data_IF_705037135760
#
_entry.id   IF_705037135760
#
_cell.length_a   1.000
_cell.length_b   1.000
_cell.length_c   1.000
_cell.angle_alpha   90.00
_cell.angle_beta   90.00
_cell.angle_gamma   90.00
#
_symmetry.space_group_name_H-M   'P 1'
#
loop_
_entity.id
_entity.type
_entity.pdbx_description
1 polymer ?
2 non-polymer ?
3 water ?
#
# COMPACT_ATOMS: atom_id res chain seq x y z
N UNK A 6 -21.98 4.75 -17.91
CA UNK A 6 -21.24 5.97 -18.21
C UNK A 6 -20.36 6.40 -17.01
N UNK A 7 -20.94 7.07 -16.02
CA UNK A 7 -20.15 7.46 -14.85
C UNK A 7 -20.02 6.29 -13.90
N UNK A 8 -18.88 6.27 -13.20
CA UNK A 8 -18.70 5.32 -12.13
C UNK A 8 -19.75 5.59 -11.06
N UNK A 9 -20.31 4.53 -10.47
CA UNK A 9 -21.34 4.77 -9.47
C UNK A 9 -21.25 3.73 -8.38
N UNK A 10 -21.96 4.02 -7.30
CA UNK A 10 -22.12 3.09 -6.19
C UNK A 10 -23.60 2.76 -6.08
N UNK A 11 -23.91 1.52 -5.72
CA UNK A 11 -25.30 1.20 -5.42
C UNK A 11 -25.37 0.19 -4.28
N UNK A 12 -26.49 0.21 -3.59
CA UNK A 12 -26.70 -0.73 -2.51
C UNK A 12 -26.83 -2.14 -3.09
N UNK A 13 -26.37 -3.12 -2.31
CA UNK A 13 -26.61 -4.55 -2.59
C UNK A 13 -26.89 -5.24 -1.26
N UNK A 14 -27.72 -6.29 -1.31
CA UNK A 14 -28.00 -7.05 -0.09
C UNK A 14 -26.75 -7.79 0.37
N UNK A 15 -26.56 -7.78 1.68
CA UNK A 15 -25.47 -8.54 2.28
C UNK A 15 -25.82 -10.02 2.21
N UNK A 16 -24.82 -10.85 1.92
CA UNK A 16 -25.07 -12.29 1.91
C UNK A 16 -25.60 -12.75 3.27
N UNK A 17 -26.66 -13.58 3.24
CA UNK A 17 -27.24 -14.03 4.50
C UNK A 17 -26.30 -14.91 5.31
N UNK A 18 -25.26 -15.48 4.68
CA UNK A 18 -24.29 -16.31 5.40
C UNK A 18 -22.90 -15.67 5.47
N UNK A 19 -22.80 -14.34 5.50
CA UNK A 19 -21.50 -13.67 5.48
C UNK A 19 -20.58 -14.14 6.62
N UNK A 20 -21.09 -14.18 7.85
CA UNK A 20 -20.23 -14.57 8.98
C UNK A 20 -19.66 -15.98 8.80
N UNK A 21 -20.48 -16.91 8.32
CA UNK A 21 -19.98 -18.25 8.03
C UNK A 21 -18.96 -18.23 6.89
N UNK A 22 -19.25 -17.48 5.83
CA UNK A 22 -18.29 -17.36 4.73
C UNK A 22 -16.96 -16.81 5.22
N UNK A 23 -17.00 -15.80 6.08
CA UNK A 23 -15.76 -15.23 6.58
C UNK A 23 -14.99 -16.25 7.43
N UNK A 24 -15.71 -17.00 8.26
CA UNK A 24 -15.05 -18.02 9.08
C UNK A 24 -14.46 -19.13 8.22
N UNK A 25 -15.22 -19.62 7.25
CA UNK A 25 -14.74 -20.70 6.39
C UNK A 25 -13.50 -20.30 5.60
N UNK A 26 -13.32 -19.01 5.31
CA UNK A 26 -12.21 -18.58 4.47
C UNK A 26 -11.09 -17.89 5.26
N UNK A 27 -11.12 -17.96 6.58
CA UNK A 27 -10.03 -17.40 7.38
C UNK A 27 -10.02 -15.89 7.48
N UNK A 28 -11.15 -15.22 7.26
CA UNK A 28 -11.23 -13.76 7.32
C UNK A 28 -11.59 -13.38 8.75
N UNK A 29 -10.58 -13.40 9.63
CA UNK A 29 -10.84 -13.25 11.06
C UNK A 29 -10.87 -11.79 11.51
N UNK A 30 -10.78 -10.83 10.59
CA UNK A 30 -10.94 -9.43 10.96
C UNK A 30 -11.99 -8.73 10.10
N UNK A 31 -13.01 -9.47 9.63
CA UNK A 31 -14.06 -8.83 8.83
C UNK A 31 -14.95 -7.93 9.68
N UNK A 32 -14.94 -8.16 10.99
CA UNK A 32 -15.50 -7.27 11.99
C UNK A 32 -14.39 -7.00 13.00
N UNK A 33 -14.16 -5.72 13.32
CA UNK A 33 -13.04 -5.32 14.17
C UNK A 33 -13.60 -4.51 15.33
N UNK A 34 -13.38 -5.00 16.56
CA UNK A 34 -13.91 -4.38 17.79
C UNK A 34 -15.42 -4.20 17.71
N UNK A 35 -16.11 -5.23 17.23
CA UNK A 35 -17.56 -5.21 17.05
C UNK A 35 -18.02 -4.08 16.14
N UNK A 36 -17.15 -3.60 15.25
CA UNK A 36 -17.52 -2.65 14.21
C UNK A 36 -17.31 -3.27 12.83
N UNK A 37 -18.25 -3.02 11.93
CA UNK A 37 -18.16 -3.49 10.54
C UNK A 37 -16.87 -2.98 9.90
N UNK A 38 -16.05 -3.89 9.40
CA UNK A 38 -14.93 -3.54 8.52
C UNK A 38 -15.22 -3.89 7.07
N UNK A 39 -15.38 -5.18 6.79
CA UNK A 39 -15.83 -5.60 5.46
C UNK A 39 -17.29 -5.19 5.26
N UNK A 40 -17.57 -4.39 4.24
CA UNK A 40 -18.90 -3.79 4.06
C UNK A 40 -19.43 -4.11 2.68
N UNK A 41 -20.22 -5.19 2.56
CA UNK A 41 -20.81 -5.51 1.28
C UNK A 41 -22.27 -5.07 1.18
N UNK A 42 -22.68 -4.06 1.94
CA UNK A 42 -24.01 -3.50 1.77
C UNK A 42 -24.08 -2.53 0.59
N UNK A 43 -22.95 -2.27 -0.05
CA UNK A 43 -22.92 -1.45 -1.26
C UNK A 43 -21.77 -1.95 -2.13
N UNK A 44 -21.77 -1.54 -3.39
CA UNK A 44 -20.70 -1.93 -4.29
C UNK A 44 -20.50 -0.83 -5.31
N UNK A 45 -19.27 -0.70 -5.81
CA UNK A 45 -18.93 0.28 -6.84
C UNK A 45 -18.90 -0.39 -8.21
N UNK A 46 -19.47 0.27 -9.20
CA UNK A 46 -19.53 -0.26 -10.57
C UNK A 46 -18.70 0.62 -11.50
N UNK A 47 -17.65 0.05 -12.08
CA UNK A 47 -16.82 0.72 -13.08
C UNK A 47 -17.05 0.10 -14.45
N UNK A 48 -16.84 0.90 -15.50
CA UNK A 48 -16.75 0.32 -16.84
C UNK A 48 -15.32 -0.17 -17.10
N UNK A 49 -15.18 -1.07 -18.06
CA UNK A 49 -13.84 -1.56 -18.40
C UNK A 49 -12.93 -0.43 -18.88
N UNK A 50 -13.51 0.55 -19.57
CA UNK A 50 -12.69 1.68 -20.02
C UNK A 50 -12.18 2.49 -18.83
N UNK A 51 -13.04 2.72 -17.83
CA UNK A 51 -12.57 3.41 -16.63
C UNK A 51 -11.41 2.64 -15.99
N UNK A 52 -11.53 1.32 -15.89
CA UNK A 52 -10.46 0.49 -15.32
C UNK A 52 -9.18 0.66 -16.12
N UNK A 53 -9.23 0.39 -17.43
CA UNK A 53 -8.01 0.35 -18.23
C UNK A 53 -7.42 1.75 -18.41
N UNK A 54 -8.25 2.73 -18.73
CA UNK A 54 -7.72 4.05 -19.06
C UNK A 54 -7.47 4.92 -17.84
N UNK A 55 -8.28 4.81 -16.80
CA UNK A 55 -8.10 5.72 -15.68
C UNK A 55 -7.37 5.11 -14.50
N UNK A 56 -7.32 3.79 -14.38
CA UNK A 56 -6.69 3.22 -13.20
C UNK A 56 -5.46 2.41 -13.58
N UNK A 57 -5.68 1.39 -14.42
CA UNK A 57 -4.62 0.42 -14.70
C UNK A 57 -3.44 1.04 -15.43
N UNK A 58 -3.66 1.63 -16.61
CA UNK A 58 -2.54 2.27 -17.32
C UNK A 58 -1.88 3.38 -16.52
N UNK A 59 -2.61 4.29 -15.86
CA UNK A 59 -1.90 5.29 -15.04
C UNK A 59 -1.09 4.69 -13.89
N UNK A 60 -1.60 3.65 -13.22
CA UNK A 60 -0.84 2.99 -12.16
C UNK A 60 0.47 2.42 -12.71
N UNK A 61 0.41 1.75 -13.86
CA UNK A 61 1.63 1.17 -14.40
C UNK A 61 2.63 2.27 -14.75
N UNK A 62 2.14 3.38 -15.30
CA UNK A 62 3.05 4.46 -15.71
C UNK A 62 3.62 5.19 -14.49
N UNK A 63 2.78 5.43 -13.48
CA UNK A 63 3.27 6.04 -12.24
C UNK A 63 4.35 5.20 -11.58
N UNK A 64 4.22 3.88 -11.65
CA UNK A 64 5.26 3.03 -11.06
C UNK A 64 6.60 3.22 -11.76
N UNK A 65 6.58 3.27 -13.10
CA UNK A 65 7.80 3.60 -13.83
C UNK A 65 8.35 4.96 -13.43
N UNK A 66 7.49 5.96 -13.25
CA UNK A 66 7.95 7.25 -12.81
C UNK A 66 8.61 7.16 -11.44
N UNK A 67 8.07 6.32 -10.56
CA UNK A 67 8.65 6.13 -9.22
C UNK A 67 10.02 5.46 -9.31
N UNK A 68 10.18 4.51 -10.23
CA UNK A 68 11.49 3.88 -10.40
C UNK A 68 12.51 4.89 -10.91
N UNK A 69 12.08 5.87 -11.72
CA UNK A 69 12.99 6.95 -12.07
C UNK A 69 13.36 7.78 -10.85
N UNK A 70 12.40 8.05 -9.96
CA UNK A 70 12.75 8.79 -8.74
C UNK A 70 13.77 8.00 -7.90
N UNK A 71 13.60 6.67 -7.77
CA UNK A 71 14.59 5.88 -7.04
C UNK A 71 15.98 6.06 -7.66
N UNK A 72 16.05 5.90 -8.98
CA UNK A 72 17.33 5.99 -9.66
C UNK A 72 18.00 7.35 -9.46
N UNK A 73 17.22 8.44 -9.51
CA UNK A 73 17.77 9.78 -9.30
C UNK A 73 18.21 9.97 -7.84
N UNK A 74 17.43 9.48 -6.89
CA UNK A 74 17.69 9.76 -5.49
C UNK A 74 18.95 9.06 -4.99
N UNK A 75 19.15 7.80 -5.37
CA UNK A 75 20.29 7.09 -4.79
C UNK A 75 21.62 7.62 -5.32
N UNK A 76 21.58 8.48 -6.33
CA UNK A 76 22.77 9.10 -6.90
C UNK A 76 22.96 10.55 -6.48
N UNK A 77 22.15 11.07 -5.56
CA UNK A 77 22.14 12.50 -5.25
C UNK A 77 22.00 12.67 -3.75
N UNK A 78 23.08 13.12 -3.09
CA UNK A 78 23.08 13.19 -1.63
C UNK A 78 22.16 14.29 -1.12
N UNK A 79 21.92 15.34 -1.91
CA UNK A 79 20.98 16.37 -1.47
C UNK A 79 19.56 15.83 -1.44
N UNK A 80 19.22 14.92 -2.34
CA UNK A 80 17.88 14.34 -2.36
C UNK A 80 17.70 13.38 -1.18
N UNK A 81 18.70 12.50 -0.95
CA UNK A 81 18.66 11.63 0.22
C UNK A 81 18.53 12.44 1.50
N UNK A 82 19.21 13.60 1.55
CA UNK A 82 19.10 14.47 2.73
C UNK A 82 17.69 15.05 2.85
N UNK A 83 17.10 15.48 1.73
CA UNK A 83 15.73 15.98 1.78
C UNK A 83 14.78 14.89 2.26
N UNK A 84 15.02 13.65 1.84
CA UNK A 84 14.19 12.54 2.28
C UNK A 84 14.46 12.15 3.72
N UNK A 85 15.44 12.79 4.37
CA UNK A 85 15.77 12.49 5.76
C UNK A 85 16.19 11.02 5.95
N UNK A 86 16.80 10.44 4.93
CA UNK A 86 17.32 9.08 5.06
C UNK A 86 18.67 9.13 5.76
N UNK A 87 18.88 8.37 6.85
CA UNK A 87 20.15 8.49 7.60
C UNK A 87 21.34 8.20 6.71
N UNK A 88 22.40 9.05 6.74
CA UNK A 88 23.57 8.87 5.86
C UNK A 88 24.24 7.50 5.99
N UNK A 89 24.09 6.85 7.15
CA UNK A 89 24.70 5.55 7.36
C UNK A 89 24.19 4.52 6.37
N UNK A 90 23.00 4.74 5.81
CA UNK A 90 22.37 3.74 4.94
C UNK A 90 22.40 4.10 3.46
N UNK A 91 22.97 5.25 3.10
CA UNK A 91 22.98 5.67 1.69
C UNK A 91 23.67 4.63 0.82
N UNK A 92 24.84 4.13 1.24
CA UNK A 92 25.56 3.20 0.37
C UNK A 92 24.81 1.88 0.19
N UNK A 93 24.17 1.39 1.26
CA UNK A 93 23.53 0.08 1.13
C UNK A 93 22.19 0.19 0.39
N UNK A 94 21.52 1.34 0.50
CA UNK A 94 20.33 1.61 -0.30
C UNK A 94 20.70 1.75 -1.78
N UNK A 95 21.80 2.45 -2.07
CA UNK A 95 22.26 2.57 -3.45
C UNK A 95 22.64 1.21 -4.02
N UNK A 96 23.30 0.40 -3.20
CA UNK A 96 23.66 -0.96 -3.65
C UNK A 96 22.42 -1.83 -3.86
N UNK A 97 21.41 -1.68 -2.99
CA UNK A 97 20.17 -2.42 -3.16
C UNK A 97 19.53 -2.12 -4.52
N UNK A 98 19.50 -0.84 -4.87
CA UNK A 98 19.01 -0.44 -6.18
C UNK A 98 19.92 -0.93 -7.29
N UNK A 99 21.24 -0.83 -7.11
CA UNK A 99 22.17 -1.28 -8.15
C UNK A 99 21.98 -2.76 -8.46
N UNK A 100 21.87 -3.59 -7.42
CA UNK A 100 21.62 -5.02 -7.60
C UNK A 100 20.20 -5.31 -8.01
N UNK A 101 19.35 -4.29 -8.14
CA UNK A 101 17.92 -4.48 -8.44
C UNK A 101 17.31 -5.55 -7.54
N UNK A 102 17.47 -5.40 -6.24
CA UNK A 102 16.82 -6.33 -5.32
C UNK A 102 15.35 -6.48 -5.70
N UNK A 103 14.82 -7.70 -5.67
CA UNK A 103 13.48 -7.93 -6.24
C UNK A 103 12.40 -7.41 -5.33
N UNK A 104 11.38 -6.80 -5.95
CA UNK A 104 10.21 -6.31 -5.23
C UNK A 104 9.04 -7.25 -5.45
N UNK A 105 8.19 -7.38 -4.43
CA UNK A 105 7.00 -8.22 -4.51
C UNK A 105 5.73 -7.42 -4.82
N UNK A 106 5.44 -6.37 -4.04
CA UNK A 106 4.14 -5.71 -4.17
C UNK A 106 4.20 -4.28 -3.64
N UNK A 107 3.11 -3.55 -3.89
CA UNK A 107 2.97 -2.18 -3.44
C UNK A 107 1.57 -1.72 -3.79
N UNK A 108 1.14 -0.63 -3.17
CA UNK A 108 -0.23 -0.15 -3.41
C UNK A 108 -0.22 1.35 -3.46
N UNK A 109 -0.73 1.92 -4.57
CA UNK A 109 -0.93 3.34 -4.73
C UNK A 109 -2.33 3.74 -4.32
N UNK A 110 -2.45 4.90 -3.67
CA UNK A 110 -3.75 5.39 -3.21
C UNK A 110 -4.17 6.60 -4.02
N UNK A 111 -5.39 6.55 -4.56
CA UNK A 111 -5.89 7.50 -5.55
C UNK A 111 -7.16 8.19 -5.10
N UNK A 112 -7.26 9.48 -5.44
CA UNK A 112 -8.51 10.23 -5.40
C UNK A 112 -9.17 10.15 -6.78
N UNK A 113 -10.38 9.57 -6.82
CA UNK A 113 -11.18 9.48 -8.03
C UNK A 113 -11.85 10.83 -8.31
N UNK A 114 -11.72 11.31 -9.54
CA UNK A 114 -12.22 12.62 -9.94
C UNK A 114 -13.24 12.52 -11.07
N UNK A 115 -14.00 11.44 -11.13
CA UNK A 115 -15.00 11.32 -12.19
C UNK A 115 -14.30 11.05 -13.51
N UNK A 116 -14.67 11.79 -14.56
CA UNK A 116 -14.01 11.58 -15.84
C UNK A 116 -12.64 12.27 -15.95
N UNK A 117 -12.22 13.02 -14.95
CA UNK A 117 -10.88 13.60 -14.91
C UNK A 117 -9.85 12.53 -14.51
N UNK A 118 -8.56 12.80 -14.70
CA UNK A 118 -7.53 11.85 -14.24
C UNK A 118 -7.60 11.64 -12.73
N UNK A 119 -7.32 10.41 -12.28
CA UNK A 119 -7.17 10.18 -10.85
C UNK A 119 -5.92 10.91 -10.37
N UNK A 120 -5.93 11.27 -9.09
CA UNK A 120 -4.79 11.95 -8.47
C UNK A 120 -4.13 11.01 -7.46
N UNK A 121 -2.83 10.86 -7.59
CA UNK A 121 -2.06 10.03 -6.67
C UNK A 121 -1.88 10.75 -5.35
N UNK A 122 -2.34 10.11 -4.26
CA UNK A 122 -2.15 10.70 -2.94
C UNK A 122 -0.87 10.21 -2.27
N UNK A 123 -0.54 8.93 -2.41
CA UNK A 123 0.66 8.37 -1.81
C UNK A 123 0.88 6.96 -2.32
N UNK A 124 2.10 6.46 -2.15
CA UNK A 124 2.50 5.14 -2.62
C UNK A 124 2.86 4.34 -1.38
N UNK A 125 1.97 3.43 -0.97
CA UNK A 125 2.23 2.55 0.18
C UNK A 125 3.04 1.38 -0.36
N UNK A 126 4.34 1.61 -0.49
CA UNK A 126 5.21 0.76 -1.29
C UNK A 126 6.01 -0.22 -0.46
N UNK A 127 5.80 -0.23 0.85
CA UNK A 127 6.59 -1.08 1.75
C UNK A 127 5.73 -2.15 2.43
N UNK A 128 4.71 -1.74 3.22
CA UNK A 128 3.91 -2.70 3.99
C UNK A 128 2.42 -2.48 3.85
N UNK A 129 1.91 -2.37 2.62
CA UNK A 129 0.45 -2.22 2.45
C UNK A 129 -0.34 -3.43 2.95
N UNK A 130 -1.49 -3.17 3.56
CA UNK A 130 -2.44 -4.23 3.84
C UNK A 130 -3.69 -4.04 2.98
N UNK A 131 -4.81 -4.65 3.41
CA UNK A 131 -6.01 -4.82 2.57
C UNK A 131 -5.73 -5.72 1.36
N UNK A 132 -4.65 -6.51 1.45
CA UNK A 132 -4.33 -7.43 0.38
C UNK A 132 -5.30 -8.62 0.35
N UNK A 133 -5.51 -9.28 1.49
CA UNK A 133 -6.43 -10.42 1.50
C UNK A 133 -7.79 -10.03 0.94
N UNK A 134 -8.31 -8.88 1.39
CA UNK A 134 -9.61 -8.41 0.94
C UNK A 134 -9.61 -8.14 -0.55
N UNK A 135 -8.56 -7.47 -1.06
CA UNK A 135 -8.53 -7.07 -2.48
C UNK A 135 -8.31 -8.27 -3.39
N UNK A 136 -7.40 -9.17 -3.02
CA UNK A 136 -6.99 -10.29 -3.88
C UNK A 136 -7.95 -11.46 -3.83
N UNK A 137 -8.55 -11.70 -2.66
CA UNK A 137 -9.25 -12.94 -2.41
C UNK A 137 -10.69 -12.72 -1.99
N UNK A 138 -10.94 -12.04 -0.87
CA UNK A 138 -12.31 -12.07 -0.35
C UNK A 138 -13.28 -11.38 -1.29
N UNK A 139 -12.88 -10.29 -1.95
CA UNK A 139 -13.84 -9.63 -2.84
C UNK A 139 -14.05 -10.41 -4.13
N UNK A 140 -13.11 -11.29 -4.49
CA UNK A 140 -13.39 -12.13 -5.65
C UNK A 140 -14.45 -13.19 -5.34
N UNK A 141 -14.35 -13.84 -4.18
CA UNK A 141 -15.44 -14.73 -3.76
C UNK A 141 -16.75 -13.96 -3.67
N UNK A 142 -16.70 -12.71 -3.22
CA UNK A 142 -17.92 -11.89 -3.22
C UNK A 142 -18.48 -11.76 -4.63
N UNK A 143 -17.61 -11.46 -5.60
CA UNK A 143 -18.06 -11.28 -6.98
C UNK A 143 -18.74 -12.54 -7.51
N UNK A 144 -18.12 -13.69 -7.28
CA UNK A 144 -18.68 -14.96 -7.75
C UNK A 144 -20.06 -15.19 -7.15
N UNK A 145 -20.21 -14.96 -5.84
CA UNK A 145 -21.52 -15.12 -5.22
C UNK A 145 -22.51 -14.09 -5.75
N UNK A 146 -22.07 -12.84 -5.96
CA UNK A 146 -22.96 -11.79 -6.40
C UNK A 146 -23.47 -12.03 -7.82
N UNK A 147 -22.59 -12.48 -8.71
CA UNK A 147 -23.01 -12.85 -10.07
C UNK A 147 -24.07 -13.94 -10.02
N UNK A 148 -23.87 -14.96 -9.18
CA UNK A 148 -24.82 -16.06 -9.09
C UNK A 148 -26.16 -15.59 -8.52
N UNK A 149 -26.15 -14.71 -7.54
CA UNK A 149 -27.40 -14.35 -6.89
C UNK A 149 -28.16 -13.25 -7.61
N UNK A 150 -27.63 -12.71 -8.70
CA UNK A 150 -28.35 -11.71 -9.48
C UNK A 150 -28.29 -10.29 -8.98
N UNK A 151 -27.50 -10.00 -7.93
CA UNK A 151 -27.46 -8.66 -7.37
C UNK A 151 -26.55 -7.72 -8.14
N UNK A 152 -25.73 -8.27 -9.04
CA UNK A 152 -24.96 -7.54 -10.06
C UNK A 152 -25.09 -8.32 -11.37
N UNK A 153 -24.72 -7.76 -12.52
CA UNK A 153 -24.86 -8.51 -13.79
C UNK A 153 -24.08 -9.83 -13.75
N UNK A 154 -24.67 -10.86 -14.36
CA UNK A 154 -24.07 -12.19 -14.32
C UNK A 154 -22.69 -12.21 -14.96
N UNK A 155 -22.44 -11.32 -15.92
CA UNK A 155 -21.17 -11.24 -16.60
C UNK A 155 -20.27 -10.16 -16.02
N UNK A 156 -20.55 -9.72 -14.79
CA UNK A 156 -19.67 -8.76 -14.13
C UNK A 156 -18.27 -9.35 -13.97
N UNK A 157 -17.28 -8.49 -14.15
CA UNK A 157 -15.88 -8.78 -13.89
C UNK A 157 -15.41 -7.96 -12.68
N UNK A 158 -14.11 -7.97 -12.43
CA UNK A 158 -13.53 -7.18 -11.33
C UNK A 158 -12.09 -6.92 -11.68
N UNK A 159 -11.59 -5.72 -11.34
CA UNK A 159 -10.21 -5.37 -11.65
C UNK A 159 -9.37 -6.02 -10.56
N UNK A 160 -8.91 -7.25 -10.84
CA UNK A 160 -8.31 -8.06 -9.81
C UNK A 160 -7.67 -9.31 -10.38
N UNK A 161 -6.38 -9.23 -10.71
CA UNK A 161 -5.55 -10.39 -11.02
C UNK A 161 -4.48 -10.60 -9.95
N UNK A 162 -4.71 -10.07 -8.74
CA UNK A 162 -3.62 -9.93 -7.76
C UNK A 162 -3.09 -11.29 -7.34
N UNK A 163 -3.99 -12.24 -7.00
CA UNK A 163 -3.54 -13.55 -6.52
C UNK A 163 -2.70 -14.26 -7.57
N UNK A 164 -3.16 -14.23 -8.83
CA UNK A 164 -2.43 -14.88 -9.92
C UNK A 164 -1.04 -14.25 -10.08
N UNK A 165 -0.97 -12.92 -10.07
CA UNK A 165 0.34 -12.28 -10.23
C UNK A 165 1.24 -12.52 -9.03
N UNK A 166 0.66 -12.61 -7.82
CA UNK A 166 1.48 -12.90 -6.64
C UNK A 166 2.09 -14.29 -6.73
N UNK A 167 1.26 -15.29 -7.06
CA UNK A 167 1.76 -16.66 -7.17
C UNK A 167 2.84 -16.75 -8.24
N UNK A 168 2.61 -16.09 -9.38
CA UNK A 168 3.62 -16.08 -10.44
C UNK A 168 4.89 -15.37 -10.01
N UNK A 169 4.79 -14.34 -9.18
CA UNK A 169 6.00 -13.66 -8.74
C UNK A 169 6.79 -14.55 -7.77
N UNK A 170 6.11 -15.20 -6.83
CA UNK A 170 6.78 -16.15 -5.95
C UNK A 170 7.42 -17.29 -6.72
N UNK A 171 6.79 -17.72 -7.82
CA UNK A 171 7.42 -18.69 -8.71
C UNK A 171 8.74 -18.14 -9.27
N UNK A 172 8.71 -16.91 -9.80
CA UNK A 172 9.93 -16.29 -10.33
C UNK A 172 11.01 -16.19 -9.27
N UNK A 173 10.61 -15.92 -8.03
CA UNK A 173 11.58 -15.71 -6.95
C UNK A 173 11.93 -17.01 -6.23
N UNK A 174 11.54 -18.16 -6.78
CA UNK A 174 11.68 -19.44 -6.09
C UNK A 174 13.12 -19.67 -5.64
N UNK A 175 13.25 -20.26 -4.45
CA UNK A 175 14.53 -20.72 -3.94
C UNK A 175 14.27 -21.95 -3.11
N UNK A 176 15.26 -22.83 -3.05
CA UNK A 176 15.12 -24.01 -2.22
C UNK A 176 15.39 -23.71 -0.74
N UNK A 177 16.04 -22.59 -0.45
CA UNK A 177 16.18 -22.14 0.94
C UNK A 177 14.84 -21.60 1.43
N UNK A 178 14.46 -21.88 2.68
CA UNK A 178 13.14 -21.43 3.17
C UNK A 178 13.01 -19.92 3.12
N UNK A 179 11.77 -19.47 2.85
CA UNK A 179 11.41 -18.06 2.71
C UNK A 179 10.64 -17.67 3.97
N UNK A 180 11.24 -16.85 4.83
CA UNK A 180 10.58 -16.51 6.09
C UNK A 180 9.60 -15.37 5.89
N UNK A 181 8.56 -15.35 6.71
CA UNK A 181 7.54 -14.31 6.69
C UNK A 181 7.36 -13.84 8.11
N UNK A 182 7.35 -12.52 8.33
CA UNK A 182 7.20 -12.07 9.69
C UNK A 182 6.33 -10.82 9.78
N UNK A 183 5.69 -10.69 10.93
CA UNK A 183 4.94 -9.50 11.28
C UNK A 183 4.99 -9.38 12.80
N UNK A 184 4.49 -8.27 13.32
CA UNK A 184 4.41 -8.09 14.76
C UNK A 184 3.22 -8.85 15.35
N UNK A 185 3.26 -9.05 16.66
CA UNK A 185 2.20 -9.70 17.39
C UNK A 185 1.03 -8.74 17.61
N UNK A 186 -0.12 -9.30 18.02
CA UNK A 186 -1.25 -8.50 18.49
C UNK A 186 -1.91 -7.69 17.37
N UNK A 187 -1.87 -8.17 16.14
CA UNK A 187 -2.70 -7.62 15.07
C UNK A 187 -3.09 -8.77 14.14
N UNK A 188 -4.38 -9.14 14.17
CA UNK A 188 -4.86 -10.19 13.27
C UNK A 188 -4.74 -9.79 11.82
N UNK A 189 -4.93 -8.51 11.53
CA UNK A 189 -4.85 -8.06 10.15
C UNK A 189 -3.46 -8.29 9.57
N UNK A 190 -2.42 -7.90 10.29
CA UNK A 190 -1.06 -8.13 9.79
C UNK A 190 -0.76 -9.62 9.63
N UNK A 191 -1.15 -10.44 10.62
CA UNK A 191 -0.89 -11.88 10.53
C UNK A 191 -1.61 -12.48 9.34
N UNK A 192 -2.86 -12.09 9.12
CA UNK A 192 -3.63 -12.65 8.02
C UNK A 192 -3.13 -12.13 6.68
N UNK A 193 -2.59 -10.90 6.62
CA UNK A 193 -1.92 -10.45 5.40
C UNK A 193 -0.72 -11.33 5.08
N UNK A 194 0.11 -11.60 6.10
CA UNK A 194 1.30 -12.42 5.91
C UNK A 194 0.93 -13.88 5.65
N UNK A 195 -0.13 -14.38 6.30
CA UNK A 195 -0.55 -15.75 6.04
C UNK A 195 -1.03 -15.90 4.61
N UNK A 196 -1.70 -14.86 4.10
CA UNK A 196 -2.17 -14.90 2.73
C UNK A 196 -1.00 -14.93 1.74
N UNK A 197 0.03 -14.11 1.97
CA UNK A 197 1.23 -14.14 1.15
C UNK A 197 1.92 -15.50 1.25
N UNK A 198 1.97 -16.07 2.45
CA UNK A 198 2.52 -17.41 2.65
C UNK A 198 1.77 -18.44 1.82
N UNK A 199 0.43 -18.38 1.82
CA UNK A 199 -0.35 -19.30 1.01
C UNK A 199 -0.04 -19.15 -0.48
N UNK A 200 0.13 -17.92 -0.95
CA UNK A 200 0.46 -17.72 -2.36
C UNK A 200 1.82 -18.31 -2.68
N UNK A 201 2.80 -18.04 -1.82
CA UNK A 201 4.15 -18.60 -2.00
C UNK A 201 4.11 -20.13 -2.04
N UNK A 202 3.38 -20.74 -1.12
CA UNK A 202 3.31 -22.19 -1.08
C UNK A 202 2.58 -22.75 -2.29
N UNK A 203 1.62 -22.00 -2.84
CA UNK A 203 0.98 -22.42 -4.07
C UNK A 203 1.95 -22.41 -5.24
N UNK A 204 2.99 -21.61 -5.18
CA UNK A 204 4.01 -21.61 -6.20
C UNK A 204 5.11 -22.63 -5.93
N UNK A 205 4.99 -23.39 -4.85
CA UNK A 205 6.01 -24.35 -4.48
C UNK A 205 7.13 -23.83 -3.60
N UNK A 206 6.97 -22.65 -2.99
CA UNK A 206 8.01 -22.08 -2.14
C UNK A 206 7.77 -22.51 -0.70
N UNK A 207 8.71 -23.27 -0.15
CA UNK A 207 8.71 -23.57 1.28
C UNK A 207 8.81 -22.26 2.06
N UNK A 208 7.94 -22.10 3.07
CA UNK A 208 7.87 -20.85 3.83
C UNK A 208 7.74 -21.15 5.31
N UNK A 209 8.27 -20.24 6.14
CA UNK A 209 8.19 -20.37 7.59
C UNK A 209 7.79 -19.03 8.18
N UNK A 210 6.91 -19.04 9.17
CA UNK A 210 6.47 -17.81 9.82
C UNK A 210 7.24 -17.61 11.11
N UNK A 211 7.56 -16.35 11.42
CA UNK A 211 8.14 -16.02 12.71
C UNK A 211 7.71 -14.62 13.08
N UNK A 212 7.34 -14.41 14.34
CA UNK A 212 7.03 -13.06 14.78
C UNK A 212 8.31 -12.22 14.80
N UNK A 213 8.18 -10.94 14.44
CA UNK A 213 9.30 -10.01 14.53
C UNK A 213 9.92 -10.08 15.92
N UNK A 214 9.07 -10.10 16.96
CA UNK A 214 9.54 -10.14 18.35
C UNK A 214 10.36 -11.38 18.68
N UNK A 215 10.24 -12.45 17.89
CA UNK A 215 10.96 -13.70 18.11
C UNK A 215 12.23 -13.82 17.28
N UNK A 216 12.52 -12.85 16.41
CA UNK A 216 13.77 -12.89 15.68
C UNK A 216 14.92 -12.81 16.69
N UNK A 217 15.95 -13.64 16.47
CA UNK A 217 17.13 -13.63 17.31
C UNK A 217 18.36 -13.27 16.48
N UNK A 218 19.47 -13.09 17.18
CA UNK A 218 20.74 -12.80 16.52
C UNK A 218 21.81 -13.76 17.02
N UNK A 219 22.55 -14.36 16.08
CA UNK A 219 23.68 -15.19 16.44
C UNK A 219 24.96 -14.38 16.46
N UNK A 220 26.07 -15.05 16.75
CA UNK A 220 27.35 -14.37 16.86
C UNK A 220 27.62 -13.53 15.62
N UNK A 221 28.09 -12.31 15.83
CA UNK A 221 28.37 -11.41 14.75
C UNK A 221 27.14 -10.79 14.12
N UNK A 222 25.96 -10.97 14.73
CA UNK A 222 24.75 -10.33 14.26
C UNK A 222 24.07 -11.03 13.09
N UNK A 223 24.05 -12.37 13.08
CA UNK A 223 23.42 -13.14 12.01
C UNK A 223 21.96 -13.41 12.40
N UNK A 224 21.03 -13.12 11.48
CA UNK A 224 19.62 -13.22 11.82
C UNK A 224 19.20 -14.69 11.92
N UNK A 225 18.57 -15.08 13.04
CA UNK A 225 18.21 -16.48 13.22
C UNK A 225 16.76 -16.63 13.72
N UNK A 226 16.20 -17.82 13.48
CA UNK A 226 14.86 -18.14 13.95
C UNK A 226 14.93 -18.76 15.34
N UNK A 227 13.80 -19.26 15.85
CA UNK A 227 13.75 -19.72 17.24
C UNK A 227 14.56 -20.99 17.45
N UNK A 228 14.76 -21.79 16.41
CA UNK A 228 15.60 -22.99 16.47
C UNK A 228 17.04 -22.71 16.05
N UNK A 229 17.45 -21.44 16.02
CA UNK A 229 18.79 -20.99 15.65
C UNK A 229 19.16 -21.32 14.21
N UNK A 230 18.18 -21.58 13.33
CA UNK A 230 18.47 -21.63 11.90
C UNK A 230 18.73 -20.23 11.35
N UNK A 231 19.66 -20.15 10.41
CA UNK A 231 20.00 -18.86 9.81
C UNK A 231 18.91 -18.49 8.82
N UNK A 232 18.32 -17.31 9.00
CA UNK A 232 17.33 -16.78 8.07
C UNK A 232 18.06 -16.11 6.92
N UNK A 233 17.88 -16.61 5.71
CA UNK A 233 18.56 -16.02 4.57
C UNK A 233 17.69 -15.11 3.72
N UNK A 234 16.37 -15.24 3.81
CA UNK A 234 15.50 -14.30 3.11
C UNK A 234 14.21 -14.20 3.90
N UNK A 235 13.70 -12.98 4.07
CA UNK A 235 12.48 -12.77 4.82
C UNK A 235 11.63 -11.70 4.16
N UNK A 236 10.33 -11.96 4.10
CA UNK A 236 9.35 -10.90 3.87
C UNK A 236 8.96 -10.34 5.23
N UNK A 237 8.92 -9.01 5.35
CA UNK A 237 8.59 -8.41 6.64
C UNK A 237 7.47 -7.39 6.51
N UNK A 238 6.43 -7.56 7.32
CA UNK A 238 5.38 -6.54 7.48
C UNK A 238 5.79 -5.68 8.67
N UNK A 239 6.79 -4.83 8.40
CA UNK A 239 7.51 -4.03 9.38
C UNK A 239 8.20 -2.94 8.57
N UNK A 240 8.17 -1.69 9.01
CA UNK A 240 8.63 -0.59 8.13
C UNK A 240 10.15 -0.54 8.01
N UNK A 241 10.64 -0.40 6.78
CA UNK A 241 12.07 -0.22 6.52
C UNK A 241 12.68 0.91 7.34
N UNK A 242 11.96 2.02 7.51
CA UNK A 242 12.56 3.14 8.23
C UNK A 242 12.76 2.81 9.71
N UNK A 243 11.90 1.97 10.29
CA UNK A 243 12.14 1.52 11.66
C UNK A 243 13.31 0.54 11.72
N UNK A 244 13.50 -0.26 10.68
CA UNK A 244 14.65 -1.16 10.67
C UNK A 244 15.94 -0.35 10.68
N UNK A 245 15.95 0.76 9.98
CA UNK A 245 17.16 1.58 9.93
C UNK A 245 17.33 2.44 11.17
N UNK A 246 16.26 2.72 11.92
CA UNK A 246 16.40 3.47 13.17
C UNK A 246 16.75 2.58 14.34
N UNK A 247 16.48 1.28 14.23
CA UNK A 247 16.75 0.33 15.30
C UNK A 247 18.24 0.33 15.64
N UNK A 248 18.56 -0.05 16.88
CA UNK A 248 19.97 -0.14 17.25
C UNK A 248 20.73 -1.18 16.43
N UNK A 249 20.03 -2.23 15.97
CA UNK A 249 20.65 -3.24 15.11
C UNK A 249 20.61 -2.87 13.61
N UNK A 250 20.12 -1.69 13.26
CA UNK A 250 20.14 -1.25 11.87
C UNK A 250 21.47 -1.38 11.16
N UNK A 251 22.60 -1.03 11.79
CA UNK A 251 23.89 -1.13 11.07
C UNK A 251 24.14 -2.50 10.48
N UNK A 252 23.58 -3.57 11.05
CA UNK A 252 23.81 -4.90 10.50
C UNK A 252 23.23 -5.04 9.10
N UNK A 253 22.29 -4.16 8.71
CA UNK A 253 21.76 -4.19 7.35
C UNK A 253 22.84 -3.92 6.30
N UNK A 254 23.88 -3.17 6.68
CA UNK A 254 24.92 -2.80 5.73
C UNK A 254 25.64 -4.03 5.15
N UNK A 255 25.69 -5.13 5.89
CA UNK A 255 26.38 -6.33 5.39
C UNK A 255 25.59 -7.06 4.32
N UNK A 256 24.29 -6.80 4.20
CA UNK A 256 23.45 -7.50 3.20
C UNK A 256 23.58 -9.02 3.35
N UNK A 257 23.56 -9.50 4.59
CA UNK A 257 23.69 -10.94 4.79
C UNK A 257 22.39 -11.67 4.53
N UNK A 258 21.25 -11.01 4.72
CA UNK A 258 19.97 -11.61 4.45
C UNK A 258 19.23 -10.75 3.45
N UNK A 259 18.38 -11.40 2.65
CA UNK A 259 17.55 -10.69 1.68
C UNK A 259 16.26 -10.25 2.33
N UNK A 260 15.83 -9.02 2.05
CA UNK A 260 14.59 -8.50 2.59
C UNK A 260 13.60 -8.23 1.45
N UNK A 261 12.32 -8.53 1.72
CA UNK A 261 11.20 -8.13 0.86
C UNK A 261 10.19 -7.44 1.77
N UNK A 262 9.81 -6.20 1.46
CA UNK A 262 10.33 -5.38 0.35
C UNK A 262 11.79 -4.97 0.59
N UNK A 263 12.53 -4.74 -0.50
CA UNK A 263 13.97 -4.47 -0.38
C UNK A 263 14.27 -3.05 0.08
N UNK A 264 15.53 -2.83 0.46
CA UNK A 264 15.91 -1.55 1.06
C UNK A 264 15.60 -0.37 0.13
N UNK A 265 15.78 -0.52 -1.19
CA UNK A 265 15.54 0.64 -2.04
C UNK A 265 14.09 1.10 -2.01
N UNK A 266 13.16 0.22 -1.61
CA UNK A 266 11.77 0.65 -1.48
C UNK A 266 11.56 1.71 -0.39
N UNK A 267 12.55 1.95 0.48
CA UNK A 267 12.37 3.00 1.49
C UNK A 267 12.24 4.37 0.86
N UNK A 268 12.76 4.55 -0.37
CA UNK A 268 12.59 5.81 -1.08
C UNK A 268 11.13 6.00 -1.52
N UNK A 269 10.47 4.91 -1.93
CA UNK A 269 9.10 5.03 -2.42
C UNK A 269 8.06 5.07 -1.30
N UNK A 270 8.33 4.48 -0.13
CA UNK A 270 7.32 4.59 0.93
C UNK A 270 7.47 5.89 1.71
N UNK A 271 8.58 6.58 1.53
CA UNK A 271 8.77 7.93 2.05
C UNK A 271 7.82 8.89 1.33
N UNK A 272 7.02 9.67 2.08
CA UNK A 272 6.12 10.60 1.41
C UNK A 272 6.86 11.73 0.69
N UNK A 273 8.17 11.90 0.96
CA UNK A 273 9.01 12.74 0.13
C UNK A 273 9.00 12.33 -1.34
N UNK A 274 8.53 11.11 -1.63
CA UNK A 274 8.29 10.73 -3.03
C UNK A 274 7.41 11.76 -3.73
N UNK A 275 6.42 12.29 -3.02
CA UNK A 275 5.44 13.13 -3.71
C UNK A 275 6.04 14.43 -4.20
N UNK A 276 6.83 15.19 -3.41
CA UNK A 276 7.54 16.33 -4.01
C UNK A 276 8.49 15.94 -5.13
N UNK A 277 9.15 14.79 -5.00
CA UNK A 277 10.10 14.42 -6.04
C UNK A 277 9.38 14.09 -7.35
N UNK A 278 8.27 13.36 -7.26
CA UNK A 278 7.47 13.12 -8.46
C UNK A 278 7.06 14.43 -9.11
N UNK A 279 6.68 15.42 -8.31
CA UNK A 279 6.26 16.69 -8.89
C UNK A 279 7.46 17.44 -9.49
N UNK A 280 8.63 17.34 -8.85
CA UNK A 280 9.82 18.01 -9.37
C UNK A 280 10.20 17.42 -10.73
N UNK A 281 10.23 16.11 -10.83
CA UNK A 281 10.75 15.46 -12.03
C UNK A 281 9.71 15.30 -13.12
N UNK A 282 8.41 15.36 -12.81
CA UNK A 282 7.35 15.25 -13.82
C UNK A 282 6.32 16.35 -13.61
N UNK A 283 6.72 17.62 -13.68
CA UNK A 283 5.79 18.71 -13.35
C UNK A 283 4.58 18.67 -14.26
N UNK A 284 3.41 18.92 -13.68
CA UNK A 284 2.20 19.00 -14.47
C UNK A 284 1.67 17.68 -14.96
N UNK A 285 2.22 16.55 -14.52
CA UNK A 285 1.70 15.26 -14.95
C UNK A 285 0.23 15.16 -14.56
N UNK A 286 -0.63 14.62 -15.44
CA UNK A 286 -2.07 14.60 -15.15
C UNK A 286 -2.45 13.90 -13.85
N UNK A 287 -1.71 12.88 -13.42
CA UNK A 287 -2.11 12.16 -12.22
C UNK A 287 -1.44 12.67 -10.96
N UNK A 288 -0.69 13.78 -11.03
CA UNK A 288 0.04 14.29 -9.88
C UNK A 288 -0.57 15.58 -9.35
N UNK A 289 -0.38 15.78 -8.04
CA UNK A 289 -0.68 17.01 -7.33
C UNK A 289 0.63 17.72 -7.04
N UNK A 290 0.59 19.05 -7.06
CA UNK A 290 1.74 19.82 -6.59
C UNK A 290 2.12 19.39 -5.18
N UNK A 291 3.43 19.33 -4.93
CA UNK A 291 3.90 18.88 -3.63
C UNK A 291 5.30 19.46 -3.37
N UNK A 292 5.59 19.76 -2.11
CA UNK A 292 6.86 20.40 -1.76
C UNK A 292 7.27 19.98 -0.35
N UNK A 293 8.57 19.99 -0.09
CA UNK A 293 9.04 19.68 1.26
C UNK A 293 8.76 20.86 2.19
N UNK A 294 8.50 20.58 3.45
CA UNK A 294 8.38 21.63 4.45
C UNK A 294 9.62 22.52 4.43
N UNK A 295 9.38 23.83 4.29
CA UNK A 295 10.45 24.80 4.15
C UNK A 295 10.68 25.27 2.73
N UNK A 296 10.20 24.54 1.73
CA UNK A 296 10.25 25.03 0.37
C UNK A 296 9.06 25.95 0.11
N UNK A 297 9.18 26.77 -0.92
CA UNK A 297 8.12 27.69 -1.27
C UNK A 297 6.88 26.92 -1.71
N UNK A 298 5.72 27.17 -1.11
CA UNK A 298 4.51 26.46 -1.53
C UNK A 298 4.24 26.61 -3.02
N UNK A 299 3.78 25.51 -3.63
CA UNK A 299 3.46 25.46 -5.06
C UNK A 299 1.96 25.46 -5.31
N UNK A 300 1.24 26.25 -4.53
CA UNK A 300 -0.16 26.53 -4.75
C UNK A 300 -0.29 28.03 -4.57
N UNK A 301 -1.36 28.58 -5.11
CA UNK A 301 -1.68 29.99 -4.93
C UNK A 301 -2.32 30.24 -3.58
N UNK A 302 -2.26 31.51 -3.15
CA UNK A 302 -2.98 31.96 -1.97
C UNK A 302 -4.46 31.62 -2.09
N UNK A 303 -5.05 31.16 -0.97
CA UNK A 303 -6.44 30.81 -0.92
C UNK A 303 -6.71 29.32 -1.01
N UNK A 304 -5.83 28.56 -1.66
CA UNK A 304 -6.09 27.16 -1.89
C UNK A 304 -5.87 26.33 -0.62
N UNK A 305 -6.67 25.28 -0.46
CA UNK A 305 -6.42 24.31 0.61
C UNK A 305 -5.16 23.49 0.35
N UNK A 306 -4.66 22.82 1.39
CA UNK A 306 -3.44 22.03 1.23
C UNK A 306 -3.40 21.01 2.35
N UNK A 307 -2.53 20.02 2.20
CA UNK A 307 -2.45 18.86 3.09
C UNK A 307 -1.02 18.81 3.60
N UNK A 308 -0.84 18.59 4.90
CA UNK A 308 0.47 18.35 5.45
C UNK A 308 0.55 16.91 5.94
N UNK A 309 1.57 16.18 5.50
CA UNK A 309 1.72 14.77 5.85
C UNK A 309 3.11 14.52 6.40
N UNK A 310 3.26 13.64 7.40
CA UNK A 310 4.60 13.21 7.81
C UNK A 310 5.25 12.37 6.72
N UNK A 311 6.59 12.38 6.67
CA UNK A 311 7.26 11.60 5.61
C UNK A 311 7.06 10.10 5.83
N UNK A 312 6.79 9.68 7.07
CA UNK A 312 6.51 8.30 7.40
C UNK A 312 5.22 8.28 8.22
N UNK A 313 4.19 7.59 7.71
CA UNK A 313 2.93 7.46 8.43
C UNK A 313 2.02 6.48 7.71
N UNK A 314 1.01 6.01 8.45
CA UNK A 314 0.11 4.97 8.01
C UNK A 314 -1.32 5.37 8.36
N UNK A 315 -2.27 4.99 7.51
CA UNK A 315 -3.70 5.15 7.81
C UNK A 315 -4.05 6.59 8.17
N UNK A 316 -3.47 7.54 7.44
CA UNK A 316 -3.76 8.93 7.70
C UNK A 316 -3.17 9.48 8.97
N UNK A 317 -2.29 8.75 9.64
CA UNK A 317 -1.82 9.16 10.94
C UNK A 317 -1.13 10.50 10.89
N UNK A 318 -1.58 11.45 11.71
CA UNK A 318 -0.96 12.76 11.84
C UNK A 318 -1.02 13.56 10.53
N UNK A 319 -2.00 13.27 9.69
CA UNK A 319 -2.28 14.08 8.50
C UNK A 319 -3.24 15.20 8.87
N UNK A 320 -2.98 16.41 8.36
CA UNK A 320 -3.88 17.54 8.55
C UNK A 320 -4.21 18.13 7.18
N UNK A 321 -5.49 18.32 6.88
CA UNK A 321 -5.91 19.14 5.73
C UNK A 321 -6.18 20.56 6.24
N UNK A 322 -5.54 21.55 5.59
CA UNK A 322 -5.71 22.97 5.89
C UNK A 322 -6.51 23.65 4.80
N UNK A 323 -7.37 24.57 5.19
CA UNK A 323 -7.97 25.45 4.19
C UNK A 323 -7.04 26.63 3.92
N UNK A 324 -7.42 27.49 2.98
CA UNK A 324 -6.52 28.56 2.59
C UNK A 324 -6.43 29.71 3.56
N UNK A 325 -7.21 29.68 4.64
CA UNK A 325 -6.98 30.56 5.79
C UNK A 325 -6.17 29.88 6.87
N UNK A 326 -5.64 28.67 6.60
CA UNK A 326 -4.79 27.90 7.49
C UNK A 326 -5.53 27.33 8.70
N UNK A 327 -6.85 27.25 8.62
CA UNK A 327 -7.62 26.48 9.58
C UNK A 327 -7.57 24.99 9.26
N UNK A 328 -7.86 24.19 10.28
CA UNK A 328 -7.91 22.74 10.15
C UNK A 328 -9.23 22.32 9.50
N UNK A 329 -9.13 21.67 8.35
CA UNK A 329 -10.32 21.07 7.73
C UNK A 329 -10.57 19.67 8.31
N UNK A 330 -9.52 18.86 8.38
CA UNK A 330 -9.63 17.53 8.98
C UNK A 330 -8.26 17.18 9.53
N UNK A 331 -8.25 16.28 10.49
CA UNK A 331 -7.03 15.86 11.12
C UNK A 331 -7.18 14.42 11.60
N UNK A 332 -6.08 13.67 11.58
CA UNK A 332 -6.10 12.33 12.14
C UNK A 332 -4.98 12.15 13.14
N UNK A 333 -5.31 11.57 14.30
CA UNK A 333 -4.31 11.16 15.29
C UNK A 333 -3.38 10.11 14.68
N UNK A 334 -2.23 9.91 15.33
CA UNK A 334 -1.35 8.83 14.94
C UNK A 334 -0.06 8.90 15.73
N UNK A 335 0.83 7.94 15.44
CA UNK A 335 2.09 7.84 16.18
C UNK A 335 3.27 8.44 15.43
N UNK A 336 3.03 9.41 14.56
CA UNK A 336 4.06 9.90 13.65
C UNK A 336 4.29 11.40 13.77
N UNK A 337 3.92 11.98 14.93
CA UNK A 337 3.89 13.44 15.08
C UNK A 337 5.29 14.06 15.05
N UNK A 338 6.34 13.28 15.30
CA UNK A 338 7.69 13.80 15.34
C UNK A 338 8.46 13.64 14.03
N UNK A 339 7.84 13.09 12.97
CA UNK A 339 8.48 12.99 11.66
C UNK A 339 8.51 14.35 10.95
N UNK A 340 9.53 14.59 10.12
CA UNK A 340 9.46 15.77 9.22
C UNK A 340 8.30 15.65 8.26
N UNK A 341 7.95 16.76 7.62
CA UNK A 341 6.67 16.82 6.90
C UNK A 341 6.82 17.29 5.47
N UNK A 342 5.85 16.89 4.65
CA UNK A 342 5.71 17.37 3.28
C UNK A 342 4.32 17.98 3.15
N UNK A 343 4.16 18.78 2.10
CA UNK A 343 2.90 19.43 1.77
C UNK A 343 2.46 19.00 0.39
N UNK A 344 1.15 19.00 0.19
CA UNK A 344 0.61 18.58 -1.09
C UNK A 344 -0.63 19.42 -1.37
N UNK A 345 -0.86 19.76 -2.63
CA UNK A 345 -2.13 20.36 -3.02
C UNK A 345 -3.29 19.40 -2.72
N UNK A 346 -4.50 19.94 -2.61
CA UNK A 346 -5.63 19.21 -2.06
C UNK A 346 -6.63 18.84 -3.16
N UNK A 347 -6.88 17.55 -3.29
CA UNK A 347 -7.97 17.02 -4.11
C UNK A 347 -8.86 16.22 -3.18
N UNK A 348 -10.08 16.66 -2.88
CA UNK A 348 -10.91 15.89 -1.94
C UNK A 348 -11.26 14.53 -2.51
N UNK A 349 -11.35 13.54 -1.61
CA UNK A 349 -11.90 12.25 -2.04
C UNK A 349 -13.35 12.43 -2.47
N UNK A 350 -13.83 11.61 -3.40
CA UNK A 350 -15.24 11.69 -3.79
C UNK A 350 -16.10 11.23 -2.64
N UNK A 351 -17.29 11.81 -2.58
CA UNK A 351 -18.23 11.51 -1.52
C UNK A 351 -19.42 10.76 -2.11
N UNK A 352 -19.71 9.59 -1.55
CA UNK A 352 -20.85 8.78 -1.94
C UNK A 352 -21.70 8.59 -0.69
N UNK A 353 -22.93 9.06 -0.72
CA UNK A 353 -23.71 9.11 0.51
C UNK A 353 -22.97 9.99 1.50
N UNK A 354 -22.75 9.47 2.70
CA UNK A 354 -21.97 10.16 3.73
C UNK A 354 -20.56 9.60 3.85
N UNK A 355 -20.10 8.86 2.85
CA UNK A 355 -18.79 8.21 2.91
C UNK A 355 -17.83 8.84 1.91
N UNK A 356 -16.56 8.87 2.28
CA UNK A 356 -15.49 9.36 1.42
C UNK A 356 -14.66 8.17 0.97
N UNK A 357 -14.41 8.08 -0.33
CA UNK A 357 -14.00 6.84 -0.96
C UNK A 357 -12.57 6.93 -1.47
N UNK A 358 -11.74 5.96 -1.08
CA UNK A 358 -10.35 5.90 -1.50
C UNK A 358 -10.14 4.67 -2.38
N UNK A 359 -9.40 4.81 -3.46
CA UNK A 359 -9.06 3.69 -4.33
C UNK A 359 -7.64 3.25 -4.02
N UNK A 360 -7.46 1.97 -3.70
CA UNK A 360 -6.11 1.44 -3.61
C UNK A 360 -5.74 0.56 -4.79
N UNK A 361 -4.72 0.94 -5.55
CA UNK A 361 -4.41 0.28 -6.82
C UNK A 361 -3.12 -0.51 -6.65
N UNK A 362 -3.18 -1.81 -6.90
CA UNK A 362 -2.10 -2.73 -6.55
C UNK A 362 -1.10 -2.92 -7.68
N UNK A 363 0.17 -3.06 -7.29
CA UNK A 363 1.28 -3.35 -8.17
C UNK A 363 1.90 -4.64 -7.67
N UNK A 364 2.20 -5.57 -8.57
CA UNK A 364 2.94 -6.77 -8.23
C UNK A 364 4.16 -6.80 -9.15
N UNK A 365 5.35 -6.75 -8.54
CA UNK A 365 6.61 -6.38 -9.19
C UNK A 365 6.46 -5.01 -9.87
N UNK A 366 6.20 -4.96 -11.18
CA UNK A 366 5.98 -3.68 -11.84
C UNK A 366 4.65 -3.61 -12.57
N UNK A 367 3.75 -4.55 -12.30
CA UNK A 367 2.53 -4.72 -13.07
C UNK A 367 1.34 -4.27 -12.26
N UNK A 368 0.53 -3.36 -12.85
CA UNK A 368 -0.73 -2.94 -12.24
C UNK A 368 -1.75 -4.05 -12.43
N UNK A 369 -2.31 -4.58 -11.33
CA UNK A 369 -3.14 -5.76 -11.49
C UNK A 369 -4.39 -5.84 -10.61
N UNK A 370 -4.79 -4.77 -9.93
CA UNK A 370 -6.09 -4.83 -9.29
C UNK A 370 -6.28 -3.66 -8.34
N UNK A 371 -7.48 -3.60 -7.78
CA UNK A 371 -7.76 -2.50 -6.88
C UNK A 371 -8.77 -2.91 -5.81
N UNK A 372 -8.62 -2.27 -4.65
CA UNK A 372 -9.56 -2.43 -3.57
C UNK A 372 -9.98 -1.05 -3.10
N UNK A 373 -11.23 -0.93 -2.67
CA UNK A 373 -11.81 0.37 -2.34
C UNK A 373 -12.08 0.44 -0.84
N UNK A 374 -11.79 1.59 -0.23
CA UNK A 374 -12.17 1.79 1.17
C UNK A 374 -13.01 3.05 1.29
N UNK A 375 -13.91 3.03 2.28
CA UNK A 375 -14.80 4.16 2.58
C UNK A 375 -14.60 4.56 4.03
N UNK A 376 -14.73 5.85 4.30
CA UNK A 376 -14.61 6.33 5.68
C UNK A 376 -15.49 7.57 5.85
N UNK A 377 -15.60 8.07 7.08
CA UNK A 377 -16.61 9.11 7.25
C UNK A 377 -16.04 10.52 7.19
N UNK A 378 -14.74 10.69 7.03
CA UNK A 378 -14.13 12.01 6.85
C UNK A 378 -13.21 12.01 5.64
N UNK A 379 -12.74 13.22 5.31
CA UNK A 379 -11.91 13.43 4.12
C UNK A 379 -10.60 12.67 4.19
N UNK A 380 -10.10 12.37 5.39
CA UNK A 380 -8.86 11.61 5.57
C UNK A 380 -9.26 10.17 5.87
N UNK A 381 -8.76 9.21 5.08
CA UNK A 381 -9.09 7.82 5.33
C UNK A 381 -8.31 7.33 6.55
N UNK A 382 -9.02 6.84 7.55
CA UNK A 382 -8.43 6.53 8.84
C UNK A 382 -8.60 5.03 9.16
N UNK A 383 -8.28 4.66 10.40
CA UNK A 383 -8.35 3.27 10.82
C UNK A 383 -9.78 2.77 10.99
N UNK A 384 -10.75 3.67 11.03
CA UNK A 384 -12.15 3.30 11.05
C UNK A 384 -12.69 2.93 9.67
N UNK A 385 -11.85 2.85 8.64
CA UNK A 385 -12.38 2.73 7.30
C UNK A 385 -12.93 1.33 7.05
N UNK A 386 -13.80 1.21 6.05
CA UNK A 386 -14.46 -0.02 5.66
C UNK A 386 -14.02 -0.39 4.25
N UNK A 387 -13.80 -1.69 3.99
CA UNK A 387 -13.49 -2.15 2.65
C UNK A 387 -14.78 -2.46 1.90
N UNK A 388 -14.89 -1.99 0.66
CA UNK A 388 -16.12 -2.12 -0.13
C UNK A 388 -15.76 -2.79 -1.45
N UNK A 389 -16.48 -3.84 -1.85
CA UNK A 389 -16.17 -4.50 -3.13
C UNK A 389 -16.55 -3.63 -4.33
N UNK A 390 -15.94 -3.94 -5.47
CA UNK A 390 -16.33 -3.30 -6.72
C UNK A 390 -16.46 -4.36 -7.81
N UNK A 391 -17.01 -3.94 -8.95
CA UNK A 391 -17.08 -4.83 -10.10
C UNK A 391 -17.08 -3.98 -11.36
N UNK A 392 -16.90 -4.67 -12.48
CA UNK A 392 -16.81 -4.07 -13.79
C UNK A 392 -18.03 -4.51 -14.59
N UNK A 393 -18.74 -3.56 -15.16
CA UNK A 393 -19.84 -3.85 -16.09
C UNK A 393 -19.90 -2.72 -17.11
N UNK A 394 -20.14 -3.07 -18.37
CA UNK A 394 -20.12 -2.08 -19.43
C UNK A 394 -18.72 -1.53 -19.74
X LIG B 1 -23.30 5.84 3.35
X LIG B 1 -23.15 6.98 4.23
X LIG B 1 -23.70 4.66 4.12
X LIG B 1 -24.28 6.19 2.34
X LIG B 1 -22.00 5.51 2.80
X LIG C 1 29.98 -2.60 7.95
X LIG C 1 31.35 -3.11 7.89
X LIG C 1 29.34 -3.03 9.19
X LIG C 1 29.23 -3.12 6.82
X LIG C 1 30.06 -1.15 7.94
X LIG D 1 -2.78 0.56 4.98
X LIG D 1 -3.90 0.10 5.80
X LIG D 1 -1.64 0.88 5.82
X LIG D 1 -3.16 1.79 4.28
X LIG D 1 -2.38 -0.52 4.07
X LIG E 1 5.08 -22.11 9.57
X LIG E 1 6.33 -21.79 10.24
X LIG E 1 3.95 -21.71 10.42
X LIG E 1 5.06 -23.54 9.27
X LIG E 1 4.96 -21.42 8.30
X LIG F 1 16.08 18.34 -12.10
X LIG F 1 14.77 18.73 -11.59
X LIG F 1 16.94 17.99 -10.97
X LIG F 1 16.69 19.47 -12.81
X LIG F 1 15.96 17.23 -13.04
X LIG G 1 10.84 4.75 15.30
X LIG G 1 11.72 5.76 15.91
X LIG G 1 9.63 4.58 16.09
X LIG G 1 11.55 3.47 15.20
X LIG G 1 10.47 5.24 13.97
#
# INVERSE_FOLDING_TARGET
MHHHHHHMLRHNVPVRRDLDQIAADNGFDFHIIDNEIYWDESRAYRFTLRQIEEQIEKPTAELHQMCLEVVDRAVKDEEILTQLAIPPLYWDVIAESWRARDPSLYGRMDFAWCGNAPVKLLEYNADTPTSLYESAYFQWLWLEDARRSGIIPRDADQYNAIQERLISRFSELYSREPFYFCCCQDTDEDRSTVLYLQDCAQQAGQESRFIYIEDLGLGVGGVLTDLDDNVIQRAFKLYPLEWMMRDDNGPLLRKRREQWVEPLWKSILSNKGLMPLLWRFFPGHPNLLASWFDGEKPQIAAGESYVRKPIYSREGGNVTIFDGKNNVVDHADGDYADEPMIYQAFQPLPRFGDSYTLIGSWIVDDEACGMGIREDNTLITKDTSRFVPHYIAG
SO4 S O1 O2 O3 O4
SO4 S O1 O2 O3 O4
SO4 S O1 O2 O3 O4
SO4 S O1 O2 O3 O4
SO4 S O1 O2 O3 O4
SO4 S O1 O2 O3 O4
#
